data_IF_844419703965
#
_entry.id   IF_844419703965
#
_cell.length_a   1.000
_cell.length_b   1.000
_cell.length_c   1.000
_cell.angle_alpha   90.00
_cell.angle_beta   90.00
_cell.angle_gamma   90.00
#
_symmetry.space_group_name_H-M   'P 1'
#
loop_
_entity.id
_entity.type
_entity.pdbx_description
1 polymer ?
#
# COMPACT_ATOMS: atom_id res chain seq x y z
N UNK A 1 -35.74 -2.09 19.91
CA UNK A 1 -35.61 -1.83 18.61
C UNK A 1 -35.40 -0.61 18.08
N UNK A 2 -36.22 0.32 17.95
CA UNK A 2 -36.17 1.83 17.76
C UNK A 2 -34.67 2.61 18.03
N UNK A 3 -34.09 2.40 19.24
CA UNK A 3 -33.23 2.68 19.89
C UNK A 3 -32.09 2.85 19.07
N UNK A 4 -31.53 1.75 18.76
CA UNK A 4 -30.61 1.13 17.91
C UNK A 4 -31.14 1.39 16.20
N UNK A 5 -31.92 1.43 16.28
CA UNK A 5 -32.37 2.19 14.45
C UNK A 5 -31.68 3.63 14.85
N UNK A 6 -32.51 4.32 15.62
CA UNK A 6 -31.71 5.53 15.61
C UNK A 6 -30.13 5.74 15.78
N UNK A 7 -29.75 4.91 16.33
CA UNK A 7 -28.11 4.87 16.59
C UNK A 7 -27.29 4.75 15.33
N UNK A 8 -27.70 3.76 15.07
CA UNK A 8 -27.02 3.12 13.13
C UNK A 8 -27.51 3.91 12.41
N UNK A 9 -28.42 4.98 12.49
CA UNK A 9 -29.16 5.99 11.34
C UNK A 9 -28.22 7.16 11.54
N UNK A 10 -27.82 7.75 12.89
CA UNK A 10 -27.37 8.77 13.23
C UNK A 10 -25.52 8.23 13.30
N UNK A 11 -24.99 6.82 12.88
CA UNK A 11 -23.78 6.87 12.89
C UNK A 11 -23.49 7.01 11.32
N UNK A 12 -24.68 6.44 10.63
CA UNK A 12 -24.55 6.23 9.10
C UNK A 12 -24.27 7.58 8.55
N UNK A 13 -25.09 8.55 9.40
CA UNK A 13 -25.27 10.19 8.62
C UNK A 13 -23.81 10.68 9.40
N UNK A 14 -23.52 10.54 10.32
CA UNK A 14 -22.37 11.38 10.78
C UNK A 14 -20.99 10.62 10.09
N UNK A 15 -21.04 9.54 9.40
CA UNK A 15 -20.26 8.65 8.92
C UNK A 15 -20.17 9.53 7.09
N UNK A 16 -20.93 9.50 6.70
CA UNK A 16 -21.18 10.34 5.35
C UNK A 16 -21.09 11.55 5.47
N UNK A 17 -21.33 12.57 6.26
CA UNK A 17 -21.12 13.34 6.51
C UNK A 17 -19.46 13.91 6.23
N UNK A 18 -19.18 13.10 7.40
CA UNK A 18 -17.50 13.36 7.44
C UNK A 18 -16.50 12.93 6.10
N UNK A 19 -17.21 11.77 5.53
CA UNK A 19 -16.62 11.38 4.11
C UNK A 19 -16.88 12.51 3.32
N UNK A 20 -17.88 12.98 3.11
CA UNK A 20 -17.73 13.88 1.72
C UNK A 20 -17.34 15.27 2.44
N UNK A 21 -17.04 15.60 3.22
CA UNK A 21 -16.13 16.49 3.97
C UNK A 21 -14.60 16.87 3.63
N UNK A 22 -14.07 15.68 3.41
CA UNK A 22 -13.02 15.23 2.96
C UNK A 22 -12.60 15.16 1.58
N UNK A 23 -13.70 14.32 1.21
CA UNK A 23 -13.79 14.27 -0.56
C UNK A 23 -13.29 15.49 -1.02
N UNK A 24 -14.54 16.47 -0.44
CA UNK A 24 -14.54 17.87 -0.92
C UNK A 24 -13.27 18.56 -0.79
N UNK A 25 -12.15 18.06 0.35
CA UNK A 25 -11.07 18.93 0.46
C UNK A 25 -10.14 18.54 -0.49
N UNK A 26 -10.38 17.04 -0.39
CA UNK A 26 -9.05 16.66 -1.67
C UNK A 26 -9.66 16.93 -3.46
N UNK A 27 -10.69 17.25 -3.58
CA UNK A 27 -11.18 17.84 -4.56
C UNK A 27 -10.64 19.09 -5.06
N UNK A 28 -10.70 20.15 -3.79
CA UNK A 28 -10.49 21.32 -3.99
C UNK A 28 -8.86 21.11 -4.50
N UNK A 29 -7.74 20.33 -4.34
CA UNK A 29 -6.72 20.63 -4.45
C UNK A 29 -6.25 20.27 -6.04
N UNK A 30 -7.61 19.45 -6.25
CA UNK A 30 -7.49 19.01 -7.67
C UNK A 30 -9.00 19.94 -8.79
N UNK A 31 -8.97 20.92 -8.16
CA UNK A 31 -10.35 21.78 -8.90
C UNK A 31 -8.91 23.09 -9.32
N UNK A 32 -8.13 23.50 -9.40
CA UNK A 32 -7.57 24.65 -9.04
C UNK A 32 -7.09 24.60 -11.19
N UNK A 33 -8.11 23.82 -12.16
CA UNK A 33 -7.18 23.72 -13.66
C UNK A 33 -6.15 23.21 -13.60
N UNK A 34 -4.96 23.27 -12.76
CA UNK A 34 -3.96 22.58 -12.40
C UNK A 34 -3.77 21.43 -13.19
N UNK A 35 -3.02 21.20 -14.57
CA UNK A 35 -2.64 20.18 -15.60
C UNK A 35 -2.19 18.74 -14.19
N UNK A 36 -2.87 17.77 -14.15
CA UNK A 36 -2.06 16.39 -12.81
C UNK A 36 -0.44 16.66 -13.13
N UNK A 37 0.04 17.07 -14.24
CA UNK A 37 1.13 16.81 -14.58
C UNK A 37 1.62 17.86 -13.76
N UNK A 38 1.43 19.05 -13.60
CA UNK A 38 1.93 19.75 -12.40
C UNK A 38 1.96 19.66 -10.97
N UNK A 39 1.51 19.22 -10.32
CA UNK A 39 1.41 18.10 -9.55
C UNK A 39 2.71 17.57 -8.50
N UNK A 40 2.99 18.29 -7.77
CA UNK A 40 4.58 17.74 -6.96
C UNK A 40 4.26 16.52 -5.92
N UNK A 41 5.59 16.10 -6.05
CA UNK A 41 5.80 14.91 -5.58
C UNK A 41 5.27 14.60 -3.79
N UNK A 42 4.96 15.58 -3.07
CA UNK A 42 4.61 15.84 -1.73
C UNK A 42 3.16 15.65 -1.81
N UNK A 43 2.45 16.75 -2.61
CA UNK A 43 0.98 16.73 -3.13
C UNK A 43 0.66 15.58 -3.26
N UNK A 44 1.15 14.57 -4.15
CA UNK A 44 0.48 13.26 -5.06
C UNK A 44 0.67 12.42 -3.82
N UNK A 45 1.85 12.83 -2.72
CA UNK A 45 1.85 11.80 -1.64
C UNK A 45 0.97 11.38 -0.72
N UNK A 46 0.69 13.29 -0.55
CA UNK A 46 -0.40 13.39 0.68
C UNK A 46 -2.06 12.95 0.49
N UNK A 47 -2.48 12.94 -0.57
CA UNK A 47 -3.88 12.22 -1.40
C UNK A 47 -3.28 11.09 -1.20
N UNK A 48 -2.41 10.40 -1.98
CA UNK A 48 -2.47 8.93 -1.71
C UNK A 48 -2.47 8.34 0.08
N UNK A 49 -2.02 9.18 0.79
CA UNK A 49 -1.82 8.93 2.03
C UNK A 49 -3.32 8.85 2.63
N UNK A 50 -4.24 9.55 2.35
CA UNK A 50 -5.26 10.02 2.60
C UNK A 50 -6.41 8.81 1.95
N UNK A 51 -6.27 8.43 1.20
CA UNK A 51 -6.84 7.27 0.22
C UNK A 51 -6.73 6.44 1.00
N UNK A 52 -4.98 5.82 1.34
CA UNK A 52 -5.09 4.42 1.88
C UNK A 52 -5.26 4.26 3.05
N UNK A 53 -5.55 5.35 3.66
CA UNK A 53 -5.76 5.81 5.30
C UNK A 53 -7.25 5.54 5.56
N UNK A 54 -7.89 6.13 5.12
CA UNK A 54 -8.97 6.82 5.57
C UNK A 54 -10.05 6.57 4.29
N UNK A 55 -10.06 6.54 3.16
CA UNK A 55 -11.34 6.13 2.10
C UNK A 55 -11.46 5.00 2.03
N UNK A 56 -10.28 4.54 1.45
CA UNK A 56 -9.86 2.88 1.09
C UNK A 56 -8.64 2.04 1.51
N UNK A 57 -9.04 1.77 3.07
CA UNK A 57 -7.56 0.97 4.13
C UNK A 57 -8.00 -0.45 2.90
N UNK A 58 -9.25 -1.10 3.09
CA UNK A 58 -9.33 -2.62 2.94
C UNK A 58 -9.33 -2.35 0.94
N UNK A 59 -9.24 -1.64 0.47
CA UNK A 59 -9.10 -1.52 -0.96
C UNK A 59 -7.62 -1.95 -1.41
N UNK A 60 -6.88 -0.96 -1.10
CA UNK A 60 -5.31 -0.87 -0.97
C UNK A 60 -4.68 -2.15 0.04
N UNK A 61 -5.23 -2.89 1.02
CA UNK A 61 -4.68 -4.00 1.70
C UNK A 61 -4.76 -5.07 0.36
N UNK A 62 -6.14 -5.17 0.01
CA UNK A 62 -6.59 -6.21 -0.45
C UNK A 62 -5.21 -5.85 -2.31
N UNK A 63 -5.15 -4.69 -2.50
CA UNK A 63 -4.61 -4.61 -4.25
C UNK A 63 -3.17 -4.98 -3.52
N UNK A 64 -2.56 -4.63 -2.23
CA UNK A 64 -1.12 -5.36 -2.09
C UNK A 64 -1.22 -6.95 -2.03
N UNK A 65 -1.93 -7.36 -1.28
CA UNK A 65 -2.01 -8.73 -1.29
C UNK A 65 -2.46 -9.43 -2.60
N UNK A 66 -2.77 -9.26 -3.81
CA UNK A 66 -3.18 -9.33 -5.19
C UNK A 66 -1.85 -9.12 -6.09
N UNK A 67 -0.84 -7.88 -5.75
CA UNK A 67 0.33 -7.32 -6.44
C UNK A 67 1.43 -8.45 -5.53
N UNK A 68 1.26 -9.15 -4.66
CA UNK A 68 2.07 -10.06 -4.13
C UNK A 68 1.83 -11.70 -4.98
N UNK A 69 0.29 -11.89 -5.24
CA UNK A 69 0.03 -13.22 -5.33
C UNK A 69 0.53 -13.01 -6.96
N UNK A 70 0.11 -11.62 -7.73
CA UNK A 70 0.64 -11.73 -9.41
C UNK A 70 2.46 -11.95 -9.22
N UNK A 71 2.87 -11.47 -8.35
CA UNK A 71 4.81 -11.23 -7.88
C UNK A 71 5.14 -12.53 -8.16
N UNK A 72 4.65 -13.21 -7.20
CA UNK A 72 4.74 -14.81 -6.78
C UNK A 72 4.65 -15.52 -8.20
N UNK A 73 3.67 -15.30 -8.97
CA UNK A 73 3.05 -15.79 -10.38
C UNK A 73 4.66 -15.70 -11.32
N UNK A 74 5.14 -14.66 -11.40
CA UNK A 74 6.04 -14.28 -12.94
C UNK A 74 7.12 -15.92 -12.70
N UNK A 75 7.27 -16.11 -13.64
CA UNK A 75 8.10 -17.26 -14.16
C UNK A 75 9.46 -17.54 -13.26
N UNK A 76 10.25 -16.30 -12.95
CA UNK A 76 11.70 -16.05 -12.59
C UNK A 76 11.56 -15.40 -11.06
N UNK A 77 10.52 -15.32 -10.93
CA UNK A 77 10.39 -14.92 -9.18
C UNK A 77 9.99 -16.49 -8.42
N UNK A 78 8.86 -17.20 -9.23
CA UNK A 78 8.40 -18.36 -9.04
C UNK A 78 9.37 -19.54 -8.46
N UNK A 79 10.59 -19.15 -10.01
CA UNK A 79 11.43 -20.35 -10.06
C UNK A 79 12.91 -19.56 -8.83
N UNK A 80 12.76 -18.68 -8.64
CA UNK A 80 13.67 -18.10 -7.37
C UNK A 80 13.06 -18.61 -5.88
N UNK A 81 12.03 -18.48 -5.65
CA UNK A 81 11.06 -19.07 -4.60
C UNK A 81 11.07 -20.72 -4.56
N UNK A 82 11.09 -21.65 -5.50
CA UNK A 82 11.25 -22.87 -5.53
C UNK A 82 12.54 -23.24 -4.82
N UNK A 83 13.65 -22.89 -5.55
CA UNK A 83 14.94 -22.89 -5.42
C UNK A 83 15.45 -22.69 -3.90
N UNK A 84 15.31 -21.11 -3.38
CA UNK A 84 15.60 -21.18 -1.67
C UNK A 84 14.42 -21.36 -0.78
N UNK A 85 13.81 -22.43 -1.46
CA UNK A 85 12.85 -23.17 -0.26
C UNK A 85 11.48 -22.14 0.45
N UNK A 86 11.18 -20.49 -0.42
CA UNK A 86 10.38 -19.55 -0.32
C UNK A 86 8.80 -19.69 -0.63
N UNK A 87 8.67 -21.22 -1.21
CA UNK A 87 7.49 -21.59 -1.92
C UNK A 87 6.97 -22.81 -0.99
N UNK A 88 6.97 -22.93 0.09
CA UNK A 88 6.24 -23.89 1.06
C UNK A 88 5.10 -23.38 1.92
N UNK A 89 4.57 -24.01 2.80
CA UNK A 89 3.60 -23.75 3.51
C UNK A 89 3.57 -22.54 4.81
N UNK A 90 5.05 -23.80 5.11
CA UNK A 90 5.93 -22.72 6.48
C UNK A 90 5.96 -21.03 6.31
N UNK A 91 7.01 -21.24 4.87
CA UNK A 91 7.56 -19.61 4.92
C UNK A 91 6.95 -18.85 3.55
N UNK A 92 5.84 -19.20 2.98
CA UNK A 92 5.30 -18.66 1.75
C UNK A 92 4.60 -17.61 2.62
N UNK A 93 3.86 -17.90 3.74
CA UNK A 93 2.56 -16.95 4.69
C UNK A 93 4.12 -15.71 4.75
N UNK A 94 5.07 -16.41 5.58
CA UNK A 94 5.66 -15.12 6.64
C UNK A 94 6.35 -14.42 5.17
N UNK A 95 6.61 -15.22 4.51
CA UNK A 95 7.12 -14.01 3.13
C UNK A 95 6.41 -12.83 2.65
N UNK A 96 5.23 -13.59 2.49
CA UNK A 96 4.43 -12.28 1.82
C UNK A 96 3.88 -11.04 2.96
N UNK A 97 3.63 -11.80 4.06
CA UNK A 97 3.39 -10.83 5.11
C UNK A 97 4.69 -9.60 5.22
N UNK A 98 6.01 -10.50 5.35
CA UNK A 98 7.26 -9.65 5.56
C UNK A 98 7.51 -8.50 4.21
N UNK A 99 7.08 -9.16 2.99
CA UNK A 99 7.23 -8.07 1.97
C UNK A 99 6.27 -7.37 1.63
N UNK A 100 4.73 -7.08 2.32
CA UNK A 100 3.86 -6.79 2.48
C UNK A 100 4.05 -5.20 3.34
N UNK A 101 5.05 -5.57 4.34
CA UNK A 101 5.36 -4.82 5.37
C UNK A 101 6.73 -3.83 4.81
N UNK A 102 7.13 -4.26 4.52
CA UNK A 102 8.07 -3.62 3.40
C UNK A 102 8.05 -2.82 2.32
N UNK A 103 6.92 -3.30 1.34
CA UNK A 103 6.14 -2.30 0.32
C UNK A 103 5.38 -1.36 1.36
N UNK A 104 5.23 -1.68 1.71
CA UNK A 104 4.17 -0.36 3.60
C UNK A 104 4.99 0.96 3.34
N UNK A 105 6.37 0.43 3.65
CA UNK A 105 7.22 1.40 4.46
C UNK A 105 7.91 1.98 3.55
N UNK A 106 7.71 1.43 1.93
CA UNK A 106 8.05 2.74 0.66
C UNK A 106 6.58 3.44 0.35
N UNK A 107 5.54 3.28 0.60
CA UNK A 107 4.18 4.06 0.12
C UNK A 107 4.08 4.70 1.10
N UNK A 108 3.86 4.27 2.15
CA UNK A 108 3.55 5.36 3.62
C UNK A 108 4.86 6.53 4.02
N UNK A 109 5.60 6.23 3.88
CA UNK A 109 6.71 7.68 3.70
C UNK A 109 6.76 8.22 2.84
N UNK A 110 7.01 10.03 2.95
CA UNK A 110 6.90 11.01 2.26
C UNK A 110 8.49 10.42 1.50
N UNK A 111 8.56 10.73 0.18
CA UNK A 111 10.73 10.48 -0.42
C UNK A 111 11.25 10.83 0.17
N UNK A 112 10.47 12.42 0.46
CA UNK A 112 11.64 13.25 1.57
C UNK A 112 12.61 13.04 2.57
N UNK A 113 11.85 12.24 3.15
CA UNK A 113 12.32 11.65 4.73
C UNK A 113 12.91 10.36 4.33
N UNK A 114 14.14 10.86 5.32
CA UNK A 114 15.33 9.57 5.65
C UNK A 114 14.62 8.08 5.18
N UNK A 115 13.66 7.62 6.56
CA UNK A 115 12.79 6.44 6.61
C UNK A 115 12.32 5.93 5.36
N UNK A 116 12.18 6.69 4.19
CA UNK A 116 11.83 6.42 2.68
C UNK A 116 12.66 5.82 2.10
N UNK A 117 13.68 6.26 2.29
CA UNK A 117 15.57 6.07 2.02
C UNK A 117 16.06 4.98 2.63
N UNK A 118 15.74 4.69 3.90
CA UNK A 118 16.15 3.14 4.58
C UNK A 118 15.47 2.16 4.14
N UNK A 119 13.71 2.65 3.51
CA UNK A 119 12.88 1.55 3.39
C UNK A 119 13.47 0.59 1.82
N UNK A 120 13.77 1.54 1.02
CA UNK A 120 14.40 1.48 -0.59
C UNK A 120 15.57 0.45 0.04
N UNK A 121 16.58 0.91 0.26
CA UNK A 121 17.96 0.98 1.11
C UNK A 121 17.62 -0.72 1.43
N UNK A 122 16.89 -0.94 2.60
CA UNK A 122 16.47 -2.95 2.91
C UNK A 122 16.12 -3.55 1.90
N UNK A 123 15.02 -3.04 0.78
CA UNK A 123 14.29 -3.53 0.14
C UNK A 123 15.77 -3.86 -1.37
N UNK A 124 16.59 -2.93 -1.94
CA UNK A 124 17.54 -3.25 -2.35
C UNK A 124 18.62 -4.15 -2.19
N UNK A 125 18.94 -3.43 -0.78
CA UNK A 125 19.71 -5.29 -0.07
C UNK A 125 19.28 -6.84 -0.40
N UNK A 126 18.55 -7.06 -0.07
CA UNK A 126 17.42 -7.90 0.08
C UNK A 126 17.53 -8.37 -1.31
N UNK A 127 17.31 -7.56 -2.23
CA UNK A 127 17.22 -8.43 -3.77
C UNK A 127 18.82 -8.39 -4.26
N UNK A 128 19.63 -7.57 -3.75
CA UNK A 128 21.11 -7.79 -4.33
C UNK A 128 21.95 -9.05 -3.78
N UNK A 129 21.51 -9.56 -2.45
CA UNK A 129 21.34 -10.95 -2.13
C UNK A 129 21.02 -11.99 -2.73
N UNK A 130 19.87 -12.04 -2.66
CA UNK A 130 18.82 -13.02 -4.05
C UNK A 130 19.46 -13.25 -5.34
N UNK A 131 19.88 -12.00 -6.00
CA UNK A 131 20.34 -11.39 -7.37
C UNK A 131 21.51 -12.45 -7.01
N UNK A 132 22.72 -12.84 -6.40
CA UNK A 132 23.87 -13.35 -6.63
C UNK A 132 23.67 -15.34 -7.27
N UNK A 133 24.49 -15.14 -7.86
CA UNK A 133 24.10 -16.92 -8.73
C UNK A 133 24.33 -17.75 -6.96
N UNK A 134 23.27 -19.01 -6.97
CA UNK A 134 23.51 -19.61 -5.77
C UNK A 134 24.72 -20.74 -6.69
N UNK A 135 25.35 -20.82 -5.89
CA UNK A 135 26.77 -22.04 -6.12
C UNK A 135 25.97 -23.15 -5.86
N UNK A 136 25.69 -23.95 -6.79
CA UNK A 136 25.28 -25.38 -7.60
C UNK A 136 26.32 -26.05 -6.98
#
# INVERSE_FOLDING_TARGET
MWMYILLIAMYAAAVKYLRFRRRDRILTVLKDNKPLSSMTVPEAHNIMMQLQELEFPFAFKKARTISLLKAGGIPTMSKLFAVTGQNNARNSGKRAVDTEILIGGVQHNSRLLSRHQTAVARMNYLHAVTARPVRS
#
